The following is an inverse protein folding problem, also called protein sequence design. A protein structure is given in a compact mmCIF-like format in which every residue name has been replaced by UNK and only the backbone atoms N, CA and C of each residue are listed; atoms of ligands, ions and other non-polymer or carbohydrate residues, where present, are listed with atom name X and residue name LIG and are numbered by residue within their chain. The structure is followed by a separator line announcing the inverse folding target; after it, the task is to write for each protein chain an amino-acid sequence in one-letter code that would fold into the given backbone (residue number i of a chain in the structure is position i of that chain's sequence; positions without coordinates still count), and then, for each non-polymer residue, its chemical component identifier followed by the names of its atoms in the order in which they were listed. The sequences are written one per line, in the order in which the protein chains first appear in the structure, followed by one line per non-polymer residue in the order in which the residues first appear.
data_IF_200052193480
#
_entry.id   IF_200052193480
#
_cell.length_a   1.000
_cell.length_b   1.000
_cell.length_c   1.000
_cell.angle_alpha   90.00
_cell.angle_beta   90.00
_cell.angle_gamma   90.00
#
_symmetry.space_group_name_H-M   'P 1'
#
loop_
_entity.id
_entity.type
_entity.pdbx_description
1 polymer ?
#
# COMPACT_ATOMS: atom_id res chain seq x y z
N UNK A 1 1.80 -11.95 22.02
CA UNK A 1 1.07 -10.64 21.04
C UNK A 1 -0.17 -11.16 20.43
N UNK A 2 -1.21 -10.77 20.58
CA UNK A 2 -2.28 -10.68 20.05
C UNK A 2 -2.25 -10.70 18.39
N UNK A 3 -3.21 -11.34 17.13
CA UNK A 3 -2.79 -11.21 16.14
C UNK A 3 -3.56 -10.12 15.56
N UNK A 4 -2.84 -9.44 15.14
CA UNK A 4 -3.57 -7.84 14.25
C UNK A 4 -4.74 -8.98 13.62
N UNK A 5 -5.55 -7.88 13.70
CA UNK A 5 -6.59 -8.11 12.57
C UNK A 5 -6.27 -7.57 10.90
N UNK A 6 -7.11 -8.59 9.98
CA UNK A 6 -6.90 -8.40 8.54
C UNK A 6 -7.29 -7.15 8.15
N UNK A 7 -8.14 -6.34 8.52
CA UNK A 7 -8.72 -4.70 7.86
C UNK A 7 -7.44 -4.24 8.32
N UNK A 8 -6.80 -4.50 9.24
CA UNK A 8 -5.72 -2.99 9.65
C UNK A 8 -4.84 -3.44 8.41
N UNK A 9 -4.08 -4.82 7.83
CA UNK A 9 -3.37 -5.07 7.26
C UNK A 9 -3.80 -4.36 5.59
N UNK A 10 -5.22 -4.53 5.32
CA UNK A 10 -6.10 -3.72 4.37
C UNK A 10 -5.40 -2.64 4.12
N UNK A 11 -5.90 -1.34 5.83
CA UNK A 11 -5.63 -0.10 5.58
C UNK A 11 -4.06 0.33 5.50
N UNK A 12 -3.63 -0.82 5.78
CA UNK A 12 -1.62 -0.18 5.88
C UNK A 12 -1.28 -0.51 4.35
N UNK A 13 -2.23 -1.04 3.67
CA UNK A 13 -1.85 -1.04 1.90
C UNK A 13 -2.72 0.11 1.32
N UNK A 14 -3.96 -0.07 1.87
CA UNK A 14 -4.50 1.22 0.78
C UNK A 14 -3.98 2.88 1.24
N UNK A 15 -3.63 3.07 2.37
CA UNK A 15 -2.84 4.45 3.21
C UNK A 15 -1.28 4.15 2.15
N UNK A 16 -0.47 3.15 2.30
CA UNK A 16 0.78 3.35 1.56
C UNK A 16 0.57 3.52 0.43
N UNK A 17 -0.33 2.72 -0.46
CA UNK A 17 -0.75 3.10 -1.83
C UNK A 17 -1.25 4.89 -1.91
N UNK A 18 -2.27 5.28 -0.98
CA UNK A 18 -2.23 6.44 -1.23
C UNK A 18 -1.02 7.36 -1.31
N UNK A 19 0.15 7.45 -0.25
CA UNK A 19 0.90 7.57 0.22
C UNK A 19 2.15 7.66 -1.53
N UNK A 20 2.18 6.29 -1.87
CA UNK A 20 2.89 6.40 -3.59
C UNK A 20 2.48 7.62 -4.12
N UNK A 21 1.06 7.50 -4.15
CA UNK A 21 0.68 8.11 -5.28
C UNK A 21 0.77 9.85 -5.30
N UNK A 22 0.69 9.98 -3.97
CA UNK A 22 1.18 11.39 -3.41
C UNK A 22 2.32 11.98 -3.74
N UNK A 23 3.15 11.27 -3.01
CA UNK A 23 4.91 11.04 -3.44
C UNK A 23 4.75 11.41 -4.73
N UNK A 24 5.14 10.37 -5.45
CA UNK A 24 5.38 10.42 -7.02
C UNK A 24 4.51 11.44 -7.96
N UNK A 25 3.33 11.62 -7.62
CA UNK A 25 2.26 13.06 -8.44
C UNK A 25 3.15 13.66 -9.08
N UNK A 26 4.64 14.24 -8.71
CA UNK A 26 5.09 15.49 -9.17
C UNK A 26 6.54 15.31 -10.29
N UNK A 27 6.47 13.56 -10.29
CA UNK A 27 7.40 13.05 -11.52
C UNK A 27 6.92 12.45 -12.66
N UNK A 28 7.92 12.64 -13.85
CA UNK A 28 6.83 11.72 -14.89
C UNK A 28 8.08 10.54 -15.44
N UNK A 29 9.22 10.48 -14.52
CA UNK A 29 10.15 8.89 -14.83
C UNK A 29 10.24 8.39 -13.28
N UNK A 30 10.91 7.10 -13.45
CA UNK A 30 11.65 6.87 -12.30
C UNK A 30 13.05 7.53 -12.36
N UNK A 31 13.47 7.71 -13.48
CA UNK A 31 15.05 8.74 -13.15
C UNK A 31 14.54 9.68 -12.30
N UNK A 32 13.69 10.38 -12.57
CA UNK A 32 13.08 11.81 -11.76
C UNK A 32 12.86 12.08 -10.93
N UNK A 33 12.21 10.57 -10.06
CA UNK A 33 11.76 10.05 -8.62
C UNK A 33 13.05 10.06 -7.95
N UNK A 34 14.06 9.20 -8.81
CA UNK A 34 15.06 8.55 -8.10
C UNK A 34 16.42 9.33 -8.07
N UNK A 35 16.44 10.79 -8.23
CA UNK A 35 17.03 11.92 -8.31
C UNK A 35 16.38 12.68 -6.81
N UNK A 36 15.13 12.65 -6.84
CA UNK A 36 14.71 13.29 -5.47
C UNK A 36 14.73 12.32 -4.12
N UNK A 37 15.48 11.93 -3.25
CA UNK A 37 16.29 11.22 -2.36
C UNK A 37 15.09 10.47 -1.45
N UNK A 38 14.50 11.85 -0.73
CA UNK A 38 12.95 12.26 0.07
C UNK A 38 12.10 11.24 -0.60
N UNK A 39 11.48 11.80 -1.58
CA UNK A 39 10.41 10.69 -2.24
C UNK A 39 10.81 9.81 -3.24
N UNK A 40 11.85 8.78 -3.43
CA UNK A 40 12.92 8.01 -3.61
C UNK A 40 12.19 7.33 -2.45
N UNK A 41 13.13 7.36 -1.52
CA UNK A 41 12.99 7.11 0.06
C UNK A 41 11.66 6.37 0.81
N UNK A 42 10.96 7.36 0.27
CA UNK A 42 9.81 7.41 1.13
C UNK A 42 8.94 6.67 0.16
N UNK A 43 8.53 6.84 -0.91
CA UNK A 43 8.48 6.00 -2.17
C UNK A 43 8.69 3.85 -1.81
N UNK A 44 9.82 4.02 -1.83
CA UNK A 44 10.27 2.41 -1.29
C UNK A 44 10.32 1.79 -0.20
N UNK A 45 10.12 2.98 1.13
CA UNK A 45 9.44 2.28 2.67
C UNK A 45 7.97 2.35 2.50
N UNK A 46 7.55 2.55 2.02
CA UNK A 46 5.71 2.32 1.51
C UNK A 46 5.38 1.50 0.91
N UNK A 47 6.11 1.09 -0.77
CA UNK A 47 6.23 -0.39 -1.13
C UNK A 47 6.59 -1.57 -0.11
N UNK A 48 7.71 -1.73 0.27
CA UNK A 48 7.59 -2.62 1.53
C UNK A 48 6.55 -2.72 2.77
N UNK A 49 5.78 -1.79 2.79
CA UNK A 49 4.83 -1.89 3.69
C UNK A 49 3.75 -2.70 3.21
N UNK A 50 3.56 -2.40 1.65
CA UNK A 50 2.19 -2.79 1.10
C UNK A 50 2.89 -4.31 1.18
N UNK A 51 3.93 -4.83 0.52
CA UNK A 51 4.45 -6.66 0.30
C UNK A 51 4.92 -7.52 1.84
N UNK A 52 4.74 -6.14 2.90
CA UNK A 52 4.19 -6.66 4.30
C UNK A 52 3.43 -7.21 4.61
N UNK A 53 2.19 -6.60 4.16
CA UNK A 53 0.78 -6.37 4.81
C UNK A 53 0.10 -7.73 3.49
N UNK A 54 0.56 -7.57 2.46
CA UNK A 54 -0.09 -8.61 1.47
C UNK A 54 1.02 -9.81 2.05
N UNK A 55 2.40 -10.36 2.07
CA UNK A 55 2.28 -11.74 2.86
C UNK A 55 1.73 -12.03 3.82
N UNK A 56 1.34 -10.72 4.62
CA UNK A 56 -0.14 -11.78 5.62
C UNK A 56 -1.34 -12.18 5.19
N UNK A 57 -1.52 -11.15 4.16
CA UNK A 57 -2.67 -11.44 3.66
C UNK A 57 -2.98 -12.67 2.98
N UNK A 58 -1.69 -13.23 2.25
CA UNK A 58 -1.52 -14.36 1.51
C UNK A 58 -1.33 -15.84 2.39
N UNK A 59 -0.71 -15.58 3.29
CA UNK A 59 -0.60 -16.53 4.76
C UNK A 59 -1.98 -16.83 4.68
N UNK A 60 -3.17 -15.70 5.70
CA UNK A 60 -4.70 -16.25 6.09
C UNK A 60 -5.24 -16.57 4.95
N UNK A 61 -4.98 -16.65 3.89
CA UNK A 61 -5.75 -17.54 2.65
C UNK A 61 -6.99 -16.17 2.14
N UNK A 62 -6.35 -15.01 2.49
CA UNK A 62 -7.37 -13.67 2.22
C UNK A 62 -7.21 -13.72 0.47
N UNK A 63 -5.87 -13.46 -0.04
CA UNK A 63 -5.30 -13.26 -1.09
C UNK A 63 -4.84 -14.78 -1.87
N UNK A 64 -5.33 -14.79 -3.53
CA UNK A 64 -4.37 -15.92 -3.61
C UNK A 64 -3.13 -15.88 -4.18
N UNK A 65 -2.67 -16.96 -3.86
CA UNK A 65 -0.66 -17.35 -3.85
C UNK A 65 -0.64 -16.70 -5.06
N UNK A 66 -1.11 -17.70 -5.90
CA UNK A 66 0.01 -17.32 -7.67
C UNK A 66 -0.52 -15.72 -8.13
N UNK A 67 -1.41 -15.05 -7.95
CA UNK A 67 -1.80 -13.92 -8.42
C UNK A 67 -0.55 -12.78 -7.79
N UNK A 68 -0.50 -12.68 -6.38
CA UNK A 68 -0.24 -11.41 -5.58
C UNK A 68 1.45 -11.98 -4.76
N UNK A 69 1.68 -13.18 -4.96
CA UNK A 69 3.33 -13.63 -4.77
C UNK A 69 4.06 -12.74 -5.08
N UNK A 70 4.62 -12.11 -6.32
CA UNK A 70 4.74 -10.81 -7.01
C UNK A 70 5.04 -10.04 -6.50
N UNK A 71 4.28 -9.24 -5.29
CA UNK A 71 4.35 -7.85 -4.52
C UNK A 71 5.33 -8.36 -3.36
N UNK A 72 5.56 -9.53 -2.63
CA UNK A 72 6.24 -9.89 -1.43
C UNK A 72 7.22 -10.39 -2.19
N UNK A 73 7.88 -10.82 -2.92
CA UNK A 73 8.97 -10.99 -3.55
C UNK A 73 9.75 -9.91 -4.61
N UNK A 74 9.26 -8.64 -4.75
CA UNK A 74 9.34 -7.45 -5.25
C UNK A 74 9.91 -6.84 -3.87
N UNK A 75 8.94 -6.90 -2.69
CA UNK A 75 9.56 -6.92 -1.38
C UNK A 75 10.97 -6.92 -1.41
N UNK A 76 11.04 -8.39 -0.69
CA UNK A 76 12.35 -9.12 -0.64
C UNK A 76 13.20 -8.35 -1.71
N UNK A 77 13.24 -8.45 -3.09
CA UNK A 77 14.08 -7.40 -3.52
C UNK A 77 14.45 -6.25 -2.99
N UNK A 78 13.35 -5.34 -2.74
CA UNK A 78 13.80 -4.21 -1.95
C UNK A 78 14.63 -4.08 -0.94
N UNK A 79 14.33 -5.02 0.55
CA UNK A 79 15.01 -5.00 1.58
C UNK A 79 16.72 -5.87 1.35
N UNK A 80 16.86 -6.60 -0.25
CA UNK A 80 17.94 -7.24 -0.23
C UNK A 80 18.44 -5.89 -1.25
N UNK A 81 18.54 -5.13 -1.38
CA UNK A 81 18.87 -4.44 -2.78
C UNK A 81 19.34 -3.10 -2.53
N UNK A 82 20.02 -2.60 -1.53
CA UNK A 82 20.91 -1.37 -1.35
C UNK A 82 21.58 -0.89 -2.59
N UNK A 83 22.13 -1.92 -3.03
CA UNK A 83 22.41 -1.75 -5.12
C UNK A 83 21.71 -1.68 -5.65
N UNK A 84 21.14 -1.35 -6.89
CA UNK A 84 20.41 -1.98 -7.72
C UNK A 84 19.11 -2.12 -8.27
N UNK A 85 18.25 -1.40 -7.69
CA UNK A 85 16.50 -1.25 -7.64
C UNK A 85 16.75 -0.57 -9.16
N UNK A 86 16.45 -1.14 -9.99
CA UNK A 86 15.79 -0.53 -10.98
C UNK A 86 15.06 0.30 -11.23
N UNK A 87 15.25 1.51 -11.39
CA UNK A 87 14.12 3.04 -11.04
C UNK A 87 12.96 2.74 -11.82
N UNK A 88 13.32 2.05 -13.41
CA UNK A 88 11.89 1.96 -14.42
C UNK A 88 10.99 0.78 -13.97
N UNK A 89 11.73 -0.04 -12.70
CA UNK A 89 11.28 -1.58 -12.55
C UNK A 89 10.25 -0.46 -11.46
N UNK A 90 10.16 0.20 -10.84
CA UNK A 90 9.95 0.73 -9.52
C UNK A 90 8.90 1.74 -10.17
N UNK A 91 8.92 2.58 -11.12
CA UNK A 91 8.25 3.16 -11.98
C UNK A 91 7.30 2.46 -12.73
N UNK A 92 7.02 1.35 -13.08
CA UNK A 92 6.08 0.68 -14.04
C UNK A 92 5.49 0.30 -12.53
N UNK A 93 6.08 -0.52 -11.89
CA UNK A 93 5.11 -0.99 -10.41
C UNK A 93 3.96 0.43 -9.57
N UNK A 94 4.45 1.84 -9.55
CA UNK A 94 4.13 2.50 -9.26
C UNK A 94 2.78 2.59 -10.34
N UNK A 95 3.31 3.04 -11.55
CA UNK A 95 1.78 3.82 -12.09
C UNK A 95 0.95 2.41 -12.94
N UNK A 96 1.28 1.17 -13.21
CA UNK A 96 0.56 0.15 -13.17
C UNK A 96 -0.17 -0.39 -12.75
N UNK A 97 0.81 -1.87 -11.64
CA UNK A 97 0.81 -2.56 -10.79
C UNK A 97 -0.05 -2.24 -9.49
N UNK A 98 0.55 -1.04 -8.98
CA UNK A 98 -0.59 -0.39 -7.52
C UNK A 98 -1.49 -0.24 -7.64
N UNK A 99 -2.11 0.55 -9.14
CA UNK A 99 -3.40 0.56 -9.57
C UNK A 99 -4.01 -0.19 -9.63
N UNK A 100 -3.73 -1.58 -10.09
CA UNK A 100 -4.67 -2.78 -10.64
C UNK A 100 -4.67 -3.13 -8.70
N UNK A 101 -3.48 -3.38 -8.63
CA UNK A 101 -4.24 -3.87 -6.67
C UNK A 101 -4.52 -3.43 -6.15
N UNK A 102 -5.02 -1.78 -5.76
CA UNK A 102 -5.61 -1.30 -4.91
C UNK A 102 -7.19 -1.62 -5.92
N UNK A 103 -7.67 -1.57 -6.99
CA UNK A 103 -9.16 -1.99 -7.32
C UNK A 103 -8.91 -3.67 -6.67
N UNK A 104 -8.24 -4.57 -6.50
CA UNK A 104 -8.04 -5.88 -6.11
C UNK A 104 -8.64 -5.72 -5.25
N UNK A 105 -7.76 -5.09 -3.78
CA UNK A 105 -8.26 -4.71 -2.60
C UNK A 105 -9.58 -4.71 -2.48
N UNK A 106 -9.63 -3.67 -3.72
CA UNK A 106 -11.72 -2.97 -2.65
C UNK A 106 -12.47 -3.92 -3.47
N UNK A 107 -12.27 -4.49 -4.25
CA UNK A 107 -12.90 -5.95 -4.85
C UNK A 107 -13.13 -6.76 -3.28
N UNK A 108 -12.48 -6.88 -2.87
CA UNK A 108 -11.66 -8.41 -1.75
C UNK A 108 -12.56 -8.05 -0.51
N UNK A 109 -12.45 -6.20 -0.53
CA UNK A 109 -13.33 -6.08 0.72
C UNK A 109 -14.88 -5.98 0.63
N UNK A 110 -15.42 -5.57 -0.64
CA UNK A 110 -16.91 -5.85 -0.87
C UNK A 110 -17.35 -7.46 -0.92
N UNK A 111 -16.42 -8.38 -2.15
CA UNK A 111 -16.54 -9.80 -2.09
C UNK A 111 -16.18 -10.36 -0.77
N UNK A 112 -15.69 -10.39 0.59
CA UNK A 112 -15.57 -11.27 1.33
C UNK A 112 -16.28 -10.06 2.71
N UNK A 113 -17.25 -9.27 2.33
CA UNK A 113 -17.72 -8.20 2.97
C UNK A 113 -16.98 -8.19 4.46
N UNK A 114 -16.16 -7.34 4.24
CA UNK A 114 -14.92 -7.17 5.36
C UNK A 114 -15.43 -5.58 5.52
N UNK A 115 -15.87 -5.43 6.83
CA UNK A 115 -16.22 -4.65 7.77
C UNK A 115 -14.55 -3.60 8.04
N UNK A 116 -14.42 -2.43 7.43
CA UNK A 116 -13.04 -1.73 7.67
C UNK A 116 -13.65 -0.41 8.73
N UNK A 117 -14.88 -0.44 9.02
CA UNK A 117 -15.06 1.16 9.48
C UNK A 117 -14.62 1.37 10.73
N UNK A 118 -14.44 0.62 11.78
CA UNK A 118 -14.12 0.62 12.97
C UNK A 118 -12.59 0.74 13.15
N UNK A 119 -11.97 -0.06 12.03
CA UNK A 119 -10.37 0.09 11.88
C UNK A 119 -9.56 1.27 11.08
N UNK A 120 -10.72 1.70 10.46
CA UNK A 120 -10.37 3.26 9.72
C UNK A 120 -10.83 4.60 10.88
N UNK A 121 -11.57 4.16 11.81
CA UNK A 121 -11.63 5.05 12.93
C UNK A 121 -10.54 5.50 13.98
N UNK A 122 -10.16 4.14 14.29
CA UNK A 122 -8.78 3.73 14.92
C UNK A 122 -7.41 4.39 14.35
N UNK A 123 -7.11 4.31 13.21
CA UNK A 123 -6.33 4.92 11.83
C UNK A 123 -6.63 6.62 12.19
N UNK A 124 -7.70 6.86 12.28
CA UNK A 124 -7.99 8.21 12.07
C UNK A 124 -7.43 8.80 13.88
N UNK A 125 -7.87 8.44 14.48
CA UNK A 125 -7.37 8.85 16.03
C UNK A 125 -5.65 8.55 16.13
N UNK A 126 -4.65 7.40 15.26
CA UNK A 126 -3.72 7.20 15.44
C UNK A 126 -2.93 8.36 14.73
N UNK A 127 -3.04 8.74 13.65
CA UNK A 127 -2.61 9.88 12.58
C UNK A 127 -3.21 11.25 12.77
N UNK A 128 -4.15 11.71 13.85
CA UNK A 128 -4.56 12.84 14.03
C UNK A 128 -3.70 14.11 13.55
N UNK A 129 -2.15 13.76 13.63
CA UNK A 129 -1.21 14.88 12.59
C UNK A 129 -1.23 14.86 11.06
N UNK A 130 -1.36 13.95 10.53
CA UNK A 130 -1.01 13.50 9.36
C UNK A 130 -2.18 13.82 8.85
N UNK A 131 -2.29 15.30 8.26
CA UNK A 131 -3.63 15.51 7.50
C UNK A 131 -3.80 15.05 6.21
N UNK A 132 -2.65 14.79 5.24
CA UNK A 132 -2.82 13.81 4.28
C UNK A 132 -4.00 12.53 4.17
N UNK A 133 -3.16 12.04 5.60
CA UNK A 133 -3.92 10.68 5.97
C UNK A 133 -5.06 10.83 6.53
N UNK A 134 -5.46 11.47 6.87
CA UNK A 134 -6.53 12.11 7.53
C UNK A 134 -7.86 12.00 6.84
N UNK A 135 -7.59 12.86 5.68
CA UNK A 135 -8.14 13.25 4.44
C UNK A 135 -8.61 11.98 3.80
N UNK A 136 -7.33 11.31 3.62
CA UNK A 136 -8.03 9.83 3.17
C UNK A 136 -8.52 8.78 3.70
N UNK A 137 -8.12 8.74 4.40
CA UNK A 137 -9.35 7.80 5.70
C UNK A 137 -10.69 8.36 5.51
N UNK A 138 -11.37 9.51 5.68
CA UNK A 138 -12.13 9.96 5.56
C UNK A 138 -13.33 9.78 4.28
N UNK A 139 -11.80 10.34 3.50
CA UNK A 139 -12.99 9.42 1.60
C UNK A 139 -13.06 7.96 1.66
N UNK A 140 -12.40 7.45 2.33
CA UNK A 140 -12.17 6.10 2.14
C UNK A 140 -13.26 5.23 2.87
N UNK A 141 -13.70 6.11 4.19
CA UNK A 141 -15.15 5.71 4.99
C UNK A 141 -16.42 5.97 4.47
N UNK A 142 -16.28 7.08 3.96
CA UNK A 142 -17.66 7.74 3.39
C UNK A 142 -17.95 6.42 2.01
N UNK A 143 -16.97 5.89 1.47
CA UNK A 143 -16.85 4.97 0.26
C UNK A 143 -17.62 3.90 0.86
N UNK A 144 -17.33 3.14 2.27
CA UNK A 144 -17.90 1.96 2.73
C UNK A 144 -18.41 2.12 3.37
N UNK A 145 -19.62 3.38 3.98
CA UNK A 145 -20.99 3.13 4.74
C UNK A 145 -22.03 3.61 4.20
N UNK A 146 -22.12 2.94 2.91
CA UNK A 146 -23.13 2.49 2.09
C UNK A 146 -23.59 1.32 1.77
#
# INVERSE_FOLDING_TARGET
MSKRKIEFYILDILIAIDKVERYTKKFSNGTELLNDELSWDATIRELEIIGEATKILLNESFLEDKKYRRIVDFRNQINHGYFGIDEDIVWDVIKNKLVEFKTDIDELIYLKNIDIILTIEIFEKENLKQKSVIKFLQQLKNLNSK
#
